data_IF_450245164120
#
_entry.id   IF_450245164120
#
_cell.length_a   1.000
_cell.length_b   1.000
_cell.length_c   1.000
_cell.angle_alpha   90.00
_cell.angle_beta   90.00
_cell.angle_gamma   90.00
#
_symmetry.space_group_name_H-M   'P 1'
#
loop_
_entity.id
_entity.type
_entity.pdbx_description
1 polymer ?
#
# COMPACT_ATOMS: atom_id res chain seq x y z
N UNK A 1 -28.10 3.79 -2.78
CA UNK A 1 -28.44 4.61 -1.56
C UNK A 1 -27.60 4.30 -0.49
N UNK A 2 -27.20 5.35 0.27
CA UNK A 2 -26.17 6.03 1.25
C UNK A 2 -26.27 4.82 2.12
N UNK A 3 -27.51 4.17 2.73
CA UNK A 3 -27.97 4.01 3.90
C UNK A 3 -27.71 2.51 3.53
N UNK A 4 -27.32 1.44 2.75
CA UNK A 4 -26.83 0.10 2.27
C UNK A 4 -24.98 -0.04 2.06
N UNK A 5 -24.55 0.95 2.12
CA UNK A 5 -22.66 1.01 1.76
C UNK A 5 -22.28 -0.07 0.79
N UNK A 6 -23.41 0.08 -0.27
CA UNK A 6 -22.83 -0.02 -1.66
C UNK A 6 -22.75 1.23 -2.43
N UNK A 7 -21.61 1.87 -2.52
CA UNK A 7 -21.61 2.60 -3.42
C UNK A 7 -21.02 1.75 -4.98
N UNK A 8 -21.97 1.83 -5.53
CA UNK A 8 -21.94 1.25 -6.98
C UNK A 8 -21.12 1.65 -7.75
N UNK A 9 -20.20 3.11 -7.40
CA UNK A 9 -19.67 4.02 -8.24
C UNK A 9 -18.20 3.56 -8.13
N UNK A 10 -17.66 2.44 -9.23
CA UNK A 10 -16.27 2.42 -9.00
C UNK A 10 -15.89 3.63 -9.56
N UNK A 11 -14.37 3.76 -9.04
CA UNK A 11 -13.52 5.23 -9.48
C UNK A 11 -13.45 4.70 -10.66
N UNK A 12 -13.15 4.76 -11.98
CA UNK A 12 -12.59 4.85 -13.53
C UNK A 12 -11.09 5.59 -13.05
N UNK A 13 -10.28 4.75 -13.00
CA UNK A 13 -9.33 5.43 -12.97
C UNK A 13 -8.57 6.59 -14.28
N UNK A 14 -8.59 7.96 -14.12
CA UNK A 14 -8.61 8.29 -15.55
C UNK A 14 -7.14 8.64 -15.72
N UNK A 15 -6.70 7.73 -16.95
CA UNK A 15 -5.43 7.88 -17.86
C UNK A 15 -5.18 9.54 -17.67
N UNK A 16 -4.16 9.86 -16.99
CA UNK A 16 -3.38 11.38 -17.31
C UNK A 16 -2.85 11.64 -18.86
N UNK A 17 -2.79 12.57 -19.22
CA UNK A 17 -2.05 13.47 -20.42
C UNK A 17 -0.71 12.78 -19.94
N UNK A 18 -0.45 12.41 -21.08
CA UNK A 18 1.83 12.13 -20.70
C UNK A 18 2.54 13.72 -20.81
N UNK A 19 1.63 14.47 -21.43
CA UNK A 19 2.60 15.95 -21.08
C UNK A 19 3.03 16.42 -19.72
N UNK A 20 2.21 15.81 -18.40
CA UNK A 20 1.96 16.16 -17.08
C UNK A 20 3.26 15.57 -16.21
N UNK A 21 4.05 14.70 -16.94
CA UNK A 21 5.25 14.55 -16.39
C UNK A 21 6.19 15.40 -16.27
N UNK A 22 7.14 15.29 -15.25
CA UNK A 22 8.59 16.00 -15.16
C UNK A 22 9.83 15.48 -15.13
N UNK A 23 10.39 15.53 -15.82
CA UNK A 23 11.93 14.99 -15.34
C UNK A 23 12.91 15.92 -15.16
N UNK A 24 13.91 15.83 -14.54
CA UNK A 24 15.41 16.20 -13.53
C UNK A 24 16.31 15.75 -14.10
N UNK A 25 17.35 16.16 -14.90
CA UNK A 25 18.42 15.46 -14.69
C UNK A 25 19.40 15.78 -14.31
N UNK A 26 20.50 14.98 -13.32
CA UNK A 26 21.66 15.67 -12.72
C UNK A 26 22.98 15.58 -13.12
N UNK A 27 23.87 15.99 -13.60
CA UNK A 27 25.24 15.99 -14.10
C UNK A 27 26.20 17.28 -12.96
N UNK A 28 26.83 16.38 -12.14
CA UNK A 28 27.29 15.19 -12.14
C UNK A 28 26.00 14.32 -11.60
N UNK A 29 26.19 13.14 -11.46
CA UNK A 29 24.88 12.51 -10.86
C UNK A 29 24.68 12.67 -9.07
N UNK A 30 24.17 12.59 -8.63
CA UNK A 30 23.76 13.11 -7.17
C UNK A 30 23.63 11.43 -6.38
N UNK A 31 24.69 11.39 -5.65
CA UNK A 31 24.24 10.54 -4.48
C UNK A 31 23.84 10.52 -3.24
N UNK A 32 23.29 11.32 -2.91
CA UNK A 32 23.14 12.05 -1.51
C UNK A 32 21.45 12.54 -1.86
N UNK A 33 20.60 11.49 -1.28
CA UNK A 33 19.27 11.90 -0.90
C UNK A 33 18.67 13.47 -1.17
N UNK A 34 19.11 13.88 0.11
CA UNK A 34 18.54 15.01 0.28
C UNK A 34 19.20 16.10 -0.96
N UNK A 35 19.66 16.06 -1.76
CA UNK A 35 20.64 16.69 -2.67
C UNK A 35 19.79 16.52 -4.03
N UNK A 36 19.11 15.17 -4.09
CA UNK A 36 18.24 14.82 -5.07
C UNK A 36 16.66 15.83 -4.64
N UNK A 37 16.35 15.04 -3.93
CA UNK A 37 15.38 16.14 -2.87
C UNK A 37 15.29 17.44 -3.34
N UNK A 38 16.54 18.53 -3.11
CA UNK A 38 16.74 19.56 -3.09
C UNK A 38 16.36 20.35 -4.52
N UNK A 39 16.95 19.40 -5.65
CA UNK A 39 16.98 19.81 -6.50
C UNK A 39 15.31 19.51 -7.87
N UNK A 40 15.03 18.68 -7.07
CA UNK A 40 13.36 18.22 -7.32
C UNK A 40 12.25 19.15 -7.11
N UNK A 41 12.75 20.17 -6.06
CA UNK A 41 11.55 21.12 -5.92
C UNK A 41 10.88 22.07 -6.96
N UNK A 42 11.77 22.55 -7.91
CA UNK A 42 11.00 22.87 -8.53
C UNK A 42 10.20 22.45 -9.90
N UNK A 43 10.50 21.58 -10.09
CA UNK A 43 9.97 20.53 -10.56
C UNK A 43 8.81 19.88 -10.63
N UNK A 44 8.78 19.93 -8.92
CA UNK A 44 7.59 18.92 -8.25
C UNK A 44 6.31 20.45 -8.28
N UNK A 45 6.53 21.55 -8.17
CA UNK A 45 5.83 22.70 -8.28
C UNK A 45 5.46 22.80 -9.86
N UNK A 46 6.35 22.60 -10.63
CA UNK A 46 5.63 22.67 -12.17
C UNK A 46 4.55 21.76 -12.47
N UNK A 47 4.86 20.30 -12.03
CA UNK A 47 4.23 19.24 -11.82
C UNK A 47 3.02 19.48 -11.58
N UNK A 48 2.61 19.94 -10.33
CA UNK A 48 1.59 20.33 -9.64
C UNK A 48 0.84 21.49 -10.46
N UNK A 49 1.26 22.78 -10.77
CA UNK A 49 0.94 23.77 -11.23
C UNK A 49 0.67 23.52 -12.92
N UNK A 50 1.12 21.93 -13.19
CA UNK A 50 0.26 22.13 -14.78
C UNK A 50 -0.58 21.06 -14.67
N UNK A 51 -1.20 20.60 -13.26
CA UNK A 51 -2.12 19.62 -13.11
C UNK A 51 -3.22 20.75 -12.70
N UNK A 52 -2.78 21.71 -12.08
CA UNK A 52 -4.01 22.74 -11.35
C UNK A 52 -4.39 23.53 -12.65
N UNK A 53 -3.66 23.99 -13.25
CA UNK A 53 -3.91 24.29 -14.80
C UNK A 53 -5.04 23.64 -15.56
N UNK A 54 -5.43 22.35 -15.52
CA UNK A 54 -6.47 21.70 -16.08
C UNK A 54 -6.84 21.16 -15.30
N UNK A 55 -7.40 21.95 -13.85
CA UNK A 55 -8.39 21.56 -12.74
C UNK A 55 -8.39 20.14 -12.09
N UNK A 56 -7.12 19.69 -12.38
CA UNK A 56 -6.87 17.99 -11.91
C UNK A 56 -5.68 18.35 -10.64
N UNK A 57 -5.77 17.39 -9.50
CA UNK A 57 -5.04 16.95 -8.67
C UNK A 57 -4.45 14.84 -9.00
N UNK A 58 -3.14 15.34 -8.42
CA UNK A 58 -2.43 13.97 -8.66
C UNK A 58 -3.13 13.06 -6.94
N UNK A 59 -3.41 11.84 -7.09
CA UNK A 59 -3.79 11.12 -5.95
C UNK A 59 -3.32 9.73 -5.98
N UNK A 60 -1.97 9.60 -7.61
CA UNK A 60 -1.35 8.80 -7.73
C UNK A 60 -0.12 8.82 -8.27
N UNK A 61 1.28 9.01 -7.60
CA UNK A 61 2.41 9.56 -8.17
C UNK A 61 3.07 8.40 -8.71
N UNK A 62 3.82 8.06 -9.64
CA UNK A 62 5.03 7.42 -10.13
C UNK A 62 6.23 7.71 -10.04
N UNK A 63 6.78 7.83 -9.46
CA UNK A 63 8.51 8.10 -9.40
C UNK A 63 9.22 7.09 -10.04
N UNK A 64 10.31 7.70 -11.07
CA UNK A 64 11.31 6.86 -12.10
C UNK A 64 12.58 7.62 -11.32
N UNK A 65 13.39 6.68 -10.89
CA UNK A 65 14.72 6.42 -10.54
C UNK A 65 15.81 5.83 -11.64
N UNK A 66 16.53 6.76 -12.44
CA UNK A 66 17.80 6.33 -13.09
C UNK A 66 19.25 6.66 -12.82
N UNK A 67 19.63 5.34 -12.50
CA UNK A 67 21.00 5.88 -12.07
C UNK A 67 21.79 6.10 -13.06
N UNK A 68 23.10 6.44 -12.92
CA UNK A 68 24.46 6.57 -13.85
C UNK A 68 25.04 5.75 -14.69
N UNK A 69 24.60 4.06 -13.97
CA UNK A 69 25.18 3.30 -14.65
C UNK A 69 24.03 2.15 -15.31
N UNK A 70 22.62 3.14 -15.67
CA UNK A 70 21.52 2.71 -16.23
C UNK A 70 20.55 1.92 -15.23
N UNK A 71 20.78 1.96 -13.95
CA UNK A 71 20.31 1.02 -12.86
C UNK A 71 18.65 1.68 -12.71
N UNK A 72 17.53 1.00 -12.52
CA UNK A 72 16.34 1.51 -12.70
C UNK A 72 15.47 1.21 -11.28
N UNK A 73 14.81 2.27 -10.87
CA UNK A 73 13.68 2.22 -9.88
C UNK A 73 12.14 2.74 -10.06
N UNK A 74 11.30 2.21 -10.14
CA UNK A 74 10.12 2.33 -10.10
C UNK A 74 8.77 2.13 -9.07
N UNK A 75 8.53 3.11 -8.57
CA UNK A 75 7.05 3.09 -7.86
C UNK A 75 5.97 3.95 -7.84
N UNK A 76 4.73 3.48 -7.49
CA UNK A 76 3.88 4.16 -7.54
C UNK A 76 3.27 4.99 -5.93
N UNK A 77 3.36 5.71 -5.63
CA UNK A 77 3.25 6.28 -4.45
C UNK A 77 1.51 6.76 -4.23
N UNK A 78 0.68 6.55 -3.27
CA UNK A 78 -0.78 7.35 -2.83
C UNK A 78 -0.70 8.23 -1.72
N UNK A 79 -1.77 9.00 -2.34
CA UNK A 79 -2.04 10.39 -1.36
C UNK A 79 -3.59 10.29 -0.96
N UNK A 80 -4.09 9.72 0.12
CA UNK A 80 -5.77 9.81 0.77
C UNK A 80 -6.14 11.30 -0.08
N UNK A 81 -5.82 12.36 -0.12
CA UNK A 81 -5.80 13.24 -0.52
C UNK A 81 -5.76 13.95 -1.76
N UNK A 82 -4.51 14.70 -1.64
CA UNK A 82 -3.96 14.98 -3.10
C UNK A 82 -2.09 15.33 -2.73
N UNK A 83 -1.43 15.50 -3.44
CA UNK A 83 -0.08 15.18 -3.48
C UNK A 83 0.18 16.82 -3.72
N UNK A 84 0.75 17.60 -2.40
CA UNK A 84 1.50 18.96 -2.74
C UNK A 84 2.93 18.51 -3.35
N UNK A 85 3.43 19.96 -3.05
CA UNK A 85 4.77 20.08 -3.74
C UNK A 85 5.99 19.35 -2.84
N UNK A 86 5.59 19.46 -1.37
CA UNK A 86 6.68 18.81 -0.21
C UNK A 86 6.52 17.09 -0.34
N UNK A 87 5.21 16.97 -0.28
CA UNK A 87 4.89 15.48 -0.31
C UNK A 87 5.70 14.64 -1.76
N UNK A 88 5.68 15.20 -2.75
CA UNK A 88 5.76 14.72 -4.14
C UNK A 88 7.88 14.52 -3.73
N UNK A 89 8.29 15.70 -3.19
CA UNK A 89 9.76 15.80 -3.23
C UNK A 89 9.99 14.86 -1.66
N UNK A 90 9.37 14.76 -1.05
CA UNK A 90 9.40 13.48 0.64
C UNK A 90 9.33 11.95 -0.20
N UNK A 91 8.55 11.96 -1.21
CA UNK A 91 8.53 10.57 -1.64
C UNK A 91 9.80 10.23 -2.86
N UNK A 92 10.17 11.12 -3.04
CA UNK A 92 11.63 11.29 -3.98
C UNK A 92 12.59 10.50 -3.14
N UNK A 93 12.81 11.41 -2.37
CA UNK A 93 13.74 11.01 -1.43
C UNK A 93 13.47 9.48 -0.68
N UNK A 94 12.33 9.25 -0.02
CA UNK A 94 11.95 8.26 0.74
C UNK A 94 12.68 6.79 -0.32
N UNK A 95 12.18 6.69 -1.46
CA UNK A 95 12.22 5.94 -2.63
C UNK A 95 13.70 5.62 -2.62
N UNK A 96 14.91 7.15 -2.91
CA UNK A 96 16.14 6.97 -3.36
C UNK A 96 16.94 6.09 -2.00
N UNK A 97 16.49 6.95 -1.02
CA UNK A 97 16.77 6.24 0.60
C UNK A 97 16.52 4.66 0.53
N UNK A 98 15.85 4.05 0.29
CA UNK A 98 15.31 2.40 0.54
C UNK A 98 15.94 2.15 -1.11
N UNK A 99 15.80 2.62 -1.83
CA UNK A 99 16.62 2.04 -3.21
C UNK A 99 18.19 1.64 -3.06
N UNK A 100 18.69 2.92 -1.94
CA UNK A 100 20.60 2.59 -1.92
C UNK A 100 20.08 2.21 -1.07
N UNK A 101 19.44 1.88 0.17
CA UNK A 101 19.38 0.66 1.40
C UNK A 101 19.72 -0.67 0.97
N UNK A 102 18.60 -1.00 -0.10
CA UNK A 102 18.35 -2.57 -0.66
C UNK A 102 19.24 -2.73 -1.95
N UNK A 103 20.21 -1.86 -1.95
CA UNK A 103 21.37 -1.58 -3.34
C UNK A 103 20.79 -1.75 -5.05
N UNK A 104 19.44 -1.63 -5.14
CA UNK A 104 19.01 -1.27 -6.04
C UNK A 104 19.44 -0.62 -6.90
N UNK A 105 19.48 0.82 -6.48
CA UNK A 105 20.75 2.36 -6.85
C UNK A 105 21.75 1.83 -6.24
N UNK A 106 22.78 1.35 -7.06
CA UNK A 106 24.23 1.51 -6.58
C UNK A 106 24.96 2.60 -6.84
N UNK A 107 24.29 3.03 -8.08
CA UNK A 107 25.67 4.67 -8.61
C UNK A 107 24.46 5.77 -8.03
N UNK A 108 25.22 7.10 -8.33
CA UNK A 108 24.46 8.58 -8.35
C UNK A 108 22.91 8.42 -9.46
N UNK A 109 22.22 8.76 -8.81
CA UNK A 109 21.08 8.89 -9.22
C UNK A 109 21.22 10.31 -10.65
N UNK A 110 20.94 10.22 -12.08
CA UNK A 110 21.29 10.86 -12.99
C UNK A 110 19.86 11.60 -13.60
N UNK A 111 18.88 10.38 -13.51
CA UNK A 111 17.52 11.50 -13.87
C UNK A 111 16.11 10.81 -12.70
N UNK A 112 15.41 11.76 -12.64
CA UNK A 112 14.37 11.38 -11.80
C UNK A 112 13.28 12.14 -12.38
N UNK A 113 12.14 11.12 -12.97
CA UNK A 113 11.08 11.44 -13.39
C UNK A 113 10.07 11.21 -12.44
N UNK A 114 9.31 12.16 -12.85
CA UNK A 114 7.68 12.05 -12.08
C UNK A 114 5.99 12.55 -12.90
N UNK A 115 5.64 11.41 -12.77
CA UNK A 115 4.11 11.57 -13.75
C UNK A 115 2.89 11.05 -12.54
N UNK A 116 2.06 11.72 -13.05
CA UNK A 116 0.18 11.37 -12.68
C UNK A 116 0.42 9.86 -12.99
N UNK A 117 0.03 8.65 -11.59
CA UNK A 117 -0.62 7.50 -12.01
C UNK A 117 -2.39 7.53 -12.38
N UNK A 118 -2.57 8.35 -11.11
CA UNK A 118 -4.46 8.86 -11.13
C UNK A 118 -4.20 10.38 -10.65
N UNK A 119 -5.26 10.80 -11.66
CA UNK A 119 -5.76 12.18 -11.05
C UNK A 119 -7.25 12.53 -10.52
N UNK A 120 -7.74 13.35 -9.97
CA UNK A 120 -8.84 13.70 -10.07
C UNK A 120 -9.37 14.99 -10.06
N UNK A 121 -10.66 15.33 -10.16
CA UNK A 121 -10.92 16.77 -10.14
C UNK A 121 -10.43 17.79 -8.94
N UNK A 122 -10.26 18.63 -8.98
CA UNK A 122 -9.49 20.07 -8.11
C UNK A 122 -10.95 19.73 -7.06
N UNK A 123 -11.93 20.05 -7.68
CA UNK A 123 -13.02 20.27 -6.97
C UNK A 123 -13.78 19.38 -6.34
N UNK A 124 -13.18 18.12 -6.17
CA UNK A 124 -13.63 16.80 -5.24
C UNK A 124 -12.74 16.88 -3.77
N UNK A 125 -11.25 17.67 -3.80
CA UNK A 125 -10.25 17.76 -3.37
C UNK A 125 -10.60 19.27 -2.56
N UNK A 126 -11.59 20.08 -2.89
CA UNK A 126 -11.58 21.64 -2.26
C UNK A 126 -11.96 21.54 -1.19
N UNK A 127 -11.14 22.19 0.15
CA UNK A 127 -11.75 21.58 1.53
C UNK A 127 -12.91 22.15 1.76
N UNK A 128 -13.68 21.19 2.00
CA UNK A 128 -15.15 21.75 2.78
C UNK A 128 -14.87 22.63 3.68
N UNK A 129 -15.72 23.23 4.06
CA UNK A 129 -16.14 24.07 5.09
C UNK A 129 -15.97 24.09 6.80
N UNK A 130 -16.36 22.50 6.35
CA UNK A 130 -16.45 21.64 7.61
C UNK A 130 -15.81 20.07 7.47
N UNK A 131 -14.73 19.65 8.13
CA UNK A 131 -14.33 18.74 8.02
C UNK A 131 -13.02 17.99 7.62
N UNK A 132 -12.42 19.12 6.75
CA UNK A 132 -11.19 18.27 6.03
C UNK A 132 -10.21 18.23 7.23
N UNK A 133 -10.18 19.21 7.80
CA UNK A 133 -8.56 19.37 8.70
C UNK A 133 -8.53 18.00 9.71
N UNK A 134 -9.54 17.03 9.61
CA UNK A 134 -8.82 15.97 10.95
C UNK A 134 -8.24 15.06 9.85
N UNK A 135 -8.89 14.56 9.02
CA UNK A 135 -7.92 13.64 7.41
C UNK A 135 -6.71 14.35 7.30
N UNK A 136 -6.27 15.79 7.23
CA UNK A 136 -5.15 16.26 6.57
C UNK A 136 -4.10 16.11 8.08
N UNK A 137 -4.52 16.25 9.04
CA UNK A 137 -4.03 16.12 10.24
C UNK A 137 -3.32 14.92 10.46
N UNK A 138 -4.16 14.15 10.08
CA UNK A 138 -4.21 12.51 10.48
C UNK A 138 -2.88 11.74 9.36
N UNK A 139 -2.84 12.76 8.33
CA UNK A 139 -2.14 12.47 7.19
C UNK A 139 -0.52 12.89 8.02
N UNK A 140 -0.80 14.49 7.98
CA UNK A 140 0.43 14.68 8.35
C UNK A 140 1.18 14.12 9.77
N UNK A 141 0.55 13.94 10.77
CA UNK A 141 0.78 13.14 11.97
C UNK A 141 1.76 11.86 11.64
N UNK A 142 1.28 10.97 10.53
CA UNK A 142 1.34 9.78 10.49
C UNK A 142 2.73 9.56 9.63
N UNK A 143 2.73 10.82 8.46
CA UNK A 143 4.36 11.18 7.49
C UNK A 143 5.07 11.81 8.38
N UNK A 144 5.24 12.06 9.72
CA UNK A 144 6.26 12.55 10.45
C UNK A 144 6.76 11.50 11.10
N UNK A 145 5.75 10.73 11.73
CA UNK A 145 5.78 9.30 12.20
C UNK A 145 7.05 8.35 11.60
N UNK A 146 6.23 8.34 9.86
CA UNK A 146 6.92 7.89 8.97
C UNK A 146 8.37 8.22 8.58
N UNK A 147 8.72 9.40 8.38
CA UNK A 147 9.79 10.42 8.42
C UNK A 147 10.92 10.21 9.82
N UNK A 148 10.62 9.29 10.80
CA UNK A 148 11.15 9.15 11.91
C UNK A 148 11.30 7.74 12.20
N UNK A 149 10.90 6.86 11.70
CA UNK A 149 10.40 6.04 12.20
C UNK A 149 10.98 5.01 10.39
N UNK A 150 11.43 5.61 9.52
CA UNK A 150 11.68 4.93 8.22
C UNK A 150 9.87 4.66 7.68
N UNK A 151 10.19 4.57 6.55
CA UNK A 151 9.33 4.08 5.34
C UNK A 151 8.38 3.21 5.79
N UNK A 152 8.65 1.96 6.29
CA UNK A 152 8.00 0.86 7.03
C UNK A 152 7.14 1.08 8.06
N UNK A 153 7.44 1.96 9.08
CA UNK A 153 7.51 2.55 10.60
C UNK A 153 6.04 2.77 10.56
N UNK A 154 5.18 2.51 9.31
CA UNK A 154 3.53 3.44 9.44
C UNK A 154 2.81 2.13 8.47
N UNK A 155 2.05 1.16 8.66
CA UNK A 155 1.58 0.09 7.74
C UNK A 155 0.06 0.39 7.64
N UNK A 156 -0.49 0.24 6.61
CA UNK A 156 -2.01 -0.36 6.61
C UNK A 156 -2.14 -1.72 6.46
N UNK A 157 -3.04 -2.09 7.14
CA UNK A 157 -3.46 -3.50 6.68
C UNK A 157 -4.09 -3.68 5.58
N UNK A 158 -4.19 -4.43 4.28
CA UNK A 158 -4.77 -5.04 3.13
C UNK A 158 -4.83 -6.20 3.17
N UNK A 159 -6.00 -6.80 2.39
CA UNK A 159 -6.68 -7.85 2.35
C UNK A 159 -5.97 -8.99 0.98
N UNK A 160 -5.04 -9.40 1.18
CA UNK A 160 -4.64 -9.89 0.11
C UNK A 160 -5.29 -11.51 -0.58
N UNK A 161 -4.63 -11.90 -1.38
CA UNK A 161 -5.14 -13.38 -1.93
C UNK A 161 -4.54 -14.49 -1.33
N UNK A 162 -4.31 -15.37 -1.26
CA UNK A 162 -3.79 -16.79 -1.14
C UNK A 162 -4.35 -17.76 -0.65
N UNK A 163 -3.74 -19.04 -0.09
CA UNK A 163 -4.54 -20.42 0.57
C UNK A 163 -4.30 -20.07 1.99
N UNK A 164 -3.28 -19.35 2.61
CA UNK A 164 -2.86 -19.67 3.81
C UNK A 164 -3.78 -18.00 4.27
N UNK A 165 -4.53 -17.77 5.52
CA UNK A 165 -4.52 -16.57 6.18
C UNK A 165 -3.41 -15.68 6.34
N UNK A 166 -2.68 -16.21 6.93
CA UNK A 166 -1.25 -15.43 6.77
C UNK A 166 -1.02 -14.86 5.45
N UNK A 167 -0.81 -15.31 4.05
CA UNK A 167 -0.71 -14.89 3.07
C UNK A 167 -1.91 -13.89 2.31
N UNK A 168 -2.91 -13.65 3.42
CA UNK A 168 -4.01 -12.69 2.64
C UNK A 168 -4.12 -11.27 3.65
N UNK A 169 -3.19 -11.37 4.55
CA UNK A 169 -2.95 -10.27 5.64
C UNK A 169 -1.52 -9.78 4.96
N UNK A 170 -1.57 -8.38 4.15
CA UNK A 170 -0.72 -7.54 4.08
C UNK A 170 -0.60 -6.27 4.55
N UNK A 171 0.66 -6.28 4.93
CA UNK A 171 1.10 -4.88 5.49
C UNK A 171 1.69 -3.99 4.82
N UNK A 172 0.87 -3.42 4.20
CA UNK A 172 1.36 -2.37 3.11
C UNK A 172 2.22 -0.87 3.85
N UNK A 173 3.39 -0.37 3.62
CA UNK A 173 3.88 1.06 4.25
C UNK A 173 3.03 1.89 3.67
N UNK A 174 2.23 3.21 4.54
CA UNK A 174 1.70 4.01 4.69
C UNK A 174 2.16 4.68 3.09
N UNK A 175 1.13 5.15 2.44
CA UNK A 175 1.24 5.73 1.19
C UNK A 175 1.81 4.78 -0.15
N UNK A 176 2.01 3.37 0.17
CA UNK A 176 2.20 3.13 -1.26
C UNK A 176 1.08 2.29 -1.83
N UNK A 177 1.22 1.91 -2.69
CA UNK A 177 0.12 1.07 -3.38
C UNK A 177 0.15 -0.63 -3.11
N UNK A 178 -1.25 -1.38 -2.41
CA UNK A 178 -1.23 -2.63 -2.31
C UNK A 178 -0.52 -3.43 -3.30
N UNK A 179 0.59 -4.02 -3.46
CA UNK A 179 1.00 -5.15 -4.66
C UNK A 179 0.43 -6.14 -3.95
N UNK A 180 -0.01 -7.22 -4.44
CA UNK A 180 -0.44 -8.28 -3.80
C UNK A 180 -0.08 -9.14 -4.30
N UNK A 181 0.54 -10.11 -4.15
CA UNK A 181 1.08 -11.60 -4.66
C UNK A 181 0.26 -12.54 -5.17
N UNK A 182 -0.88 -11.99 -4.66
CA UNK A 182 -1.64 -13.43 -4.96
C UNK A 182 -3.05 -12.57 -4.86
N UNK A 183 -4.26 -12.63 -6.44
CA UNK A 183 -4.81 -12.18 -6.86
C UNK A 183 -6.14 -12.53 -5.70
N UNK A 184 -7.02 -11.92 -5.10
CA UNK A 184 -7.85 -11.77 -4.02
C UNK A 184 -9.01 -12.71 -4.82
N UNK A 185 -9.46 -12.54 -5.84
CA UNK A 185 -10.61 -13.22 -6.80
C UNK A 185 -10.36 -14.13 -7.02
N UNK A 186 -8.91 -15.10 -6.65
CA UNK A 186 -9.26 -16.54 -7.18
C UNK A 186 -9.89 -17.58 -6.57
N UNK A 187 -10.02 -18.52 -6.38
CA UNK A 187 -10.63 -19.60 -5.84
C UNK A 187 -9.72 -20.44 -4.87
N UNK A 188 -9.49 -19.73 -4.31
CA UNK A 188 -8.59 -20.41 -2.93
C UNK A 188 -9.16 -21.55 -2.45
N UNK A 189 -8.28 -23.01 -2.16
CA UNK A 189 -8.44 -23.74 -1.71
C UNK A 189 -8.58 -23.37 0.13
N UNK A 190 -9.75 -23.38 0.66
CA UNK A 190 -9.57 -23.03 2.25
C UNK A 190 -9.91 -21.51 2.29
N UNK A 191 -10.93 -20.85 1.07
CA UNK A 191 -11.24 -19.81 1.16
C UNK A 191 -12.37 -19.34 2.86
N UNK A 192 -12.07 -18.51 3.31
CA UNK A 192 -13.10 -18.17 4.29
C UNK A 192 -14.00 -17.57 3.98
N UNK A 193 -15.36 -17.90 4.20
CA UNK A 193 -16.86 -16.76 4.08
C UNK A 193 -16.49 -15.74 4.89
N UNK A 194 -17.02 -14.75 4.19
CA UNK A 194 -17.54 -13.34 4.92
C UNK A 194 -18.35 -13.79 6.19
N UNK A 195 -17.98 -13.46 7.63
CA UNK A 195 -16.71 -12.41 7.26
C UNK A 195 -15.78 -12.61 7.34
N UNK A 196 -14.65 -11.69 6.89
CA UNK A 196 -13.27 -12.88 7.42
C UNK A 196 -12.92 -12.17 8.69
N UNK A 197 -11.60 -13.01 9.39
CA UNK A 197 -11.39 -12.41 10.65
C UNK A 197 -10.64 -11.56 10.68
N UNK A 198 -10.91 -10.96 11.75
CA UNK A 198 -10.45 -9.42 12.16
C UNK A 198 -8.83 -9.34 12.77
N UNK A 199 -8.21 -10.98 13.39
CA UNK A 199 -7.34 -11.61 13.36
C UNK A 199 -6.53 -12.21 13.23
N UNK A 200 -5.30 -11.63 12.66
CA UNK A 200 -4.84 -13.05 11.84
C UNK A 200 -3.16 -12.87 13.11
N UNK A 201 -3.07 -14.07 13.47
CA UNK A 201 -2.02 -14.46 14.79
C UNK A 201 -0.34 -14.35 14.12
N UNK A 202 0.64 -13.98 13.96
CA UNK A 202 1.68 -13.50 13.30
C UNK A 202 2.40 -15.02 13.81
N UNK A 203 2.01 -15.67 15.04
CA UNK A 203 2.84 -16.66 15.90
C UNK A 203 1.54 -17.35 16.42
N UNK A 204 0.76 -18.13 15.72
CA UNK A 204 -0.47 -19.24 15.57
C UNK A 204 -0.19 -19.59 16.89
N UNK A 205 -1.45 -19.31 17.73
CA UNK A 205 -1.65 -20.25 19.23
C UNK A 205 -1.80 -22.04 18.94
N UNK A 206 -1.07 -22.92 19.42
CA UNK A 206 -1.30 -24.22 19.69
C UNK A 206 -2.41 -24.41 20.04
N UNK A 207 -3.61 -25.25 19.10
CA UNK A 207 -4.52 -25.34 19.32
C UNK A 207 -4.69 -26.99 19.02
N UNK A 208 -5.75 -27.67 20.07
CA UNK A 208 -6.20 -29.16 19.73
C UNK A 208 -7.71 -29.05 19.16
N UNK A 209 -7.46 -29.61 17.73
CA UNK A 209 -9.30 -30.16 17.94
C UNK A 209 -9.29 -31.53 17.33
N UNK A 210 -10.75 -32.06 18.01
CA UNK A 210 -11.33 -33.29 18.08
C UNK A 210 -12.30 -33.58 17.19
N UNK A 211 -12.90 -34.65 16.41
CA UNK A 211 -14.01 -35.08 15.79
C UNK A 211 -15.19 -34.93 16.62
N UNK A 212 -15.92 -35.27 16.38
CA UNK A 212 -17.60 -36.06 17.26
C UNK A 212 -16.98 -37.10 17.95
N UNK A 213 -16.26 -37.82 17.46
CA UNK A 213 -16.29 -39.30 18.50
C UNK A 213 -15.20 -38.94 19.40
N UNK A 214 -14.62 -37.63 19.36
CA UNK A 214 -13.45 -37.24 20.50
C UNK A 214 -12.13 -37.80 19.98
N UNK A 215 -11.73 -38.11 18.60
CA UNK A 215 -10.63 -38.21 17.95
C UNK A 215 -9.71 -37.27 17.37
N UNK A 216 -8.07 -37.01 17.59
CA UNK A 216 -7.64 -35.65 17.03
C UNK A 216 -7.52 -35.85 15.63
N UNK A 217 -8.55 -34.08 15.26
CA UNK A 217 -8.31 -33.95 14.10
C UNK A 217 -7.00 -33.50 13.62
N UNK A 218 -6.66 -33.63 12.12
CA UNK A 218 -5.21 -33.64 11.61
C UNK A 218 -5.13 -32.67 10.35
N UNK A 219 -4.72 -32.13 9.91
CA UNK A 219 -4.40 -31.62 8.24
C UNK A 219 -3.13 -32.22 7.65
N UNK A 220 -3.76 -33.28 6.59
CA UNK A 220 -2.16 -32.98 5.55
C UNK A 220 -1.76 -32.19 4.92
N UNK A 221 -0.50 -32.77 3.83
CA UNK A 221 0.22 -31.56 3.40
C UNK A 221 -0.44 -31.14 2.50
N UNK A 222 -1.59 -31.77 1.72
CA UNK A 222 -3.31 -30.76 0.73
C UNK A 222 -4.21 -30.13 1.51
N UNK A 223 -4.00 -30.18 2.43
CA UNK A 223 -5.07 -29.22 3.32
C UNK A 223 -6.48 -30.28 3.82
N UNK A 224 -6.29 -31.56 3.44
CA UNK A 224 -7.57 -32.17 3.92
C UNK A 224 -7.44 -32.61 5.40
N UNK A 225 -8.73 -32.57 6.01
CA UNK A 225 -8.91 -32.40 7.30
C UNK A 225 -8.92 -34.35 7.35
N UNK A 226 -8.77 -35.15 8.50
CA UNK A 226 -8.47 -36.38 9.02
C UNK A 226 -9.69 -37.05 9.11
N UNK A 227 -10.59 -36.01 9.77
CA UNK A 227 -12.14 -36.14 10.24
C UNK A 227 -12.87 -34.87 10.41
N UNK A 228 -14.10 -34.65 10.46
CA UNK A 228 -14.73 -33.50 10.27
C UNK A 228 -14.52 -32.84 11.88
N UNK A 229 -14.42 -31.56 12.20
CA UNK A 229 -13.30 -30.82 13.29
C UNK A 229 -15.25 -31.00 13.92
N UNK A 230 -15.28 -31.02 15.48
CA UNK A 230 -16.43 -31.07 16.19
C UNK A 230 -15.80 -29.89 17.31
N UNK A 231 -14.98 -29.81 17.99
CA UNK A 231 -14.72 -29.19 19.26
C UNK A 231 -13.16 -28.34 18.99
N UNK A 232 -12.99 -27.26 19.23
CA UNK A 232 -11.13 -27.09 19.72
C UNK A 232 -10.81 -26.64 20.69
N UNK A 233 -9.68 -26.97 21.29
CA UNK A 233 -9.30 -26.70 22.85
C UNK A 233 -8.13 -25.54 22.57
N UNK A 234 -8.07 -24.45 23.24
CA UNK A 234 -6.97 -23.74 23.02
C UNK A 234 -6.98 -23.31 24.77
N UNK A 235 -5.75 -23.18 25.12
CA UNK A 235 -5.05 -22.56 26.60
C UNK A 235 -6.23 -23.34 28.06
N UNK A 236 -6.59 -24.71 27.81
CA UNK A 236 -7.45 -25.00 28.26
C UNK A 236 -9.08 -24.68 27.99
N UNK A 237 -9.21 -24.06 27.16
CA UNK A 237 -10.67 -23.51 27.12
C UNK A 237 -11.10 -24.46 25.90
N UNK A 238 -12.74 -24.77 25.53
CA UNK A 238 -13.20 -25.54 24.93
C UNK A 238 -14.30 -24.77 24.26
N UNK A 239 -14.05 -24.81 23.04
CA UNK A 239 -14.98 -24.33 22.07
C UNK A 239 -15.82 -25.55 20.96
N UNK A 240 -17.15 -25.35 21.05
CA UNK A 240 -17.71 -25.62 19.55
C UNK A 240 -17.74 -25.40 18.34
N UNK A 241 -16.84 -25.74 17.45
CA UNK A 241 -16.73 -25.64 16.04
C UNK A 241 -17.83 -26.01 15.21
N UNK A 242 -18.45 -24.88 14.50
CA UNK A 242 -19.52 -24.60 13.72
C UNK A 242 -19.90 -24.78 12.65
N UNK A 243 -18.31 -23.96 11.82
CA UNK A 243 -18.40 -24.31 10.47
C UNK A 243 -16.90 -24.26 10.07
N UNK A 244 -15.72 -25.02 9.45
CA UNK A 244 -14.82 -24.67 8.80
C UNK A 244 -14.78 -24.37 7.32
N UNK A 245 -13.49 -24.42 6.52
CA UNK A 245 -13.21 -24.32 5.33
C UNK A 245 -12.15 -24.41 4.81
#
# INVERSE_FOLDING_TARGET
>A
SLASGEDSRGVEPRVPPPELHREVAFEPPLEIADQVAFGMRVAAEEFLAGLGAVDLVCTELRVELTGDRGERSERVWLHPGSFDAASVVDRVRWQLSEDTAEGMLASGVSVVRISPEAVDAAAHHAPTVFGSGAEERVHHALSRVQAMLGHRGVVTPAVGGGRWLAERQVMVPWGDRAVLEHDRGQPWPGSLPDPLPGTVFAEPPAVSVVSPRGESVSVDDRGRLSDPPAEMTEGGSRRGIRSWA
#
